data_IF_257458587121
#
_entry.id   IF_257458587121
#
_cell.length_a   1.000
_cell.length_b   1.000
_cell.length_c   1.000
_cell.angle_alpha   90.00
_cell.angle_beta   90.00
_cell.angle_gamma   90.00
#
_symmetry.space_group_name_H-M   'P 1'
#
loop_
_entity.id
_entity.type
_entity.pdbx_description
1 polymer ?
#
# COMPACT_ATOMS: atom_id res chain seq x y z
N UNK A 1 -2.30 -5.33 14.79
CA UNK A 1 -3.02 -6.47 15.26
C UNK A 1 -4.10 -6.94 14.82
N UNK A 2 -4.29 -8.02 14.21
CA UNK A 2 -5.49 -8.82 14.29
C UNK A 2 -5.48 -10.50 14.38
N UNK A 3 -6.46 -10.96 14.63
CA UNK A 3 -6.44 -12.19 15.35
C UNK A 3 -7.81 -12.89 14.52
N UNK A 4 -7.63 -13.95 13.65
CA UNK A 4 -8.81 -14.77 12.88
C UNK A 4 -8.65 -15.58 13.35
N UNK A 5 -10.11 -16.18 13.84
CA UNK A 5 -10.33 -17.49 14.84
C UNK A 5 -11.04 -19.06 13.11
N UNK A 6 -10.56 -18.43 12.28
CA UNK A 6 -11.23 -19.47 11.00
C UNK A 6 -10.21 -18.79 9.70
N UNK A 7 -10.08 -20.25 9.02
CA UNK A 7 -9.71 -20.13 7.89
C UNK A 7 -10.74 -18.70 6.58
N UNK A 8 -9.69 -18.02 5.73
CA UNK A 8 -10.29 -17.21 5.22
C UNK A 8 -9.54 -16.37 4.66
N UNK A 9 -10.60 -15.40 3.61
CA UNK A 9 -10.06 -13.97 3.07
C UNK A 9 -10.22 -12.91 4.62
N UNK A 10 -9.59 -11.89 4.79
CA UNK A 10 -9.62 -10.96 5.88
C UNK A 10 -8.71 -9.45 4.85
N UNK A 11 -9.79 -8.54 4.69
CA UNK A 11 -9.15 -7.20 4.34
C UNK A 11 -9.22 -6.38 5.68
N UNK A 12 -8.23 -5.91 5.62
CA UNK A 12 -8.27 -4.35 7.09
C UNK A 12 -8.81 -3.38 5.90
N UNK A 13 -9.22 -2.61 6.99
CA UNK A 13 -10.45 -1.71 6.12
C UNK A 13 -9.66 -0.14 6.00
N UNK A 14 -8.45 0.00 6.72
CA UNK A 14 -7.54 1.15 6.56
C UNK A 14 -6.81 0.94 5.29
N UNK A 15 -5.72 0.00 5.56
CA UNK A 15 -4.90 -0.17 4.24
C UNK A 15 -4.75 -0.88 3.02
N UNK A 16 -6.47 -1.88 3.10
CA UNK A 16 -6.68 -2.93 1.76
C UNK A 16 -6.31 -3.61 1.88
N UNK A 17 -5.32 -4.15 2.64
CA UNK A 17 -4.53 -5.34 3.09
C UNK A 17 -5.22 -6.75 3.13
N UNK A 18 -4.98 -7.77 2.54
CA UNK A 18 -5.92 -8.37 2.49
C UNK A 18 -5.21 -9.98 2.70
N UNK A 19 -5.48 -10.52 4.02
CA UNK A 19 -4.93 -11.59 4.52
C UNK A 19 -5.64 -12.78 4.20
N UNK A 20 -4.72 -13.65 3.71
CA UNK A 20 -5.42 -15.05 3.07
C UNK A 20 -4.86 -16.09 3.83
N UNK A 21 -5.98 -16.71 5.11
CA UNK A 21 -5.06 -17.48 6.04
C UNK A 21 -5.77 -18.99 6.29
N UNK A 22 -4.60 -20.13 6.39
CA UNK A 22 -5.30 -21.20 5.92
C UNK A 22 -5.74 -21.82 7.18
N UNK A 23 -5.86 -21.16 8.64
CA UNK A 23 -6.31 -21.71 9.66
C UNK A 23 -6.26 -20.12 10.53
N UNK A 24 -6.50 -20.88 12.16
CA UNK A 24 -6.56 -19.76 12.81
C UNK A 24 -5.14 -19.05 13.31
N UNK A 25 -5.36 -17.41 13.07
CA UNK A 25 -3.92 -17.12 13.03
C UNK A 25 -4.10 -15.61 14.06
N UNK A 26 -2.93 -15.02 14.13
CA UNK A 26 -2.02 -14.32 14.01
C UNK A 26 -1.23 -13.24 13.45
N UNK A 27 -1.78 -12.16 12.79
CA UNK A 27 -0.82 -10.82 12.11
C UNK A 27 -0.78 -9.58 13.18
N UNK A 28 0.67 -9.35 12.68
CA UNK A 28 0.76 -8.08 13.60
C UNK A 28 1.96 -7.51 12.38
N UNK A 29 1.18 -6.33 12.10
CA UNK A 29 1.79 -5.43 10.58
C UNK A 29 1.69 -4.23 11.05
N UNK A 30 2.92 -3.36 10.62
CA UNK A 30 3.30 -1.76 10.61
C UNK A 30 3.76 -0.77 8.85
N UNK A 31 3.89 0.01 9.30
CA UNK A 31 4.52 0.47 7.96
C UNK A 31 5.72 0.79 8.25
N UNK A 32 7.17 0.56 7.20
CA UNK A 32 8.36 1.39 7.31
C UNK A 32 8.66 2.36 5.97
N UNK A 33 9.73 2.93 5.81
CA UNK A 33 10.06 3.79 5.31
C UNK A 33 10.88 2.92 4.41
N UNK A 34 10.59 3.33 2.50
CA UNK A 34 11.76 3.14 1.41
C UNK A 34 13.21 3.78 1.89
N UNK A 35 13.15 4.57 2.33
CA UNK A 35 14.97 5.25 2.22
C UNK A 35 15.61 4.60 3.42
N UNK A 36 14.86 3.27 4.07
CA UNK A 36 15.60 2.33 4.72
C UNK A 36 16.04 1.22 4.41
N UNK A 37 15.90 0.93 3.48
CA UNK A 37 15.68 -0.23 2.65
C UNK A 37 15.63 0.33 0.86
N UNK A 38 16.74 0.64 0.81
CA UNK A 38 16.89 0.57 -0.91
C UNK A 38 16.65 -0.70 -1.74
N UNK A 39 16.53 -0.07 -2.90
CA UNK A 39 16.08 -1.29 -4.31
C UNK A 39 17.49 -1.30 -4.99
N UNK A 40 18.32 -2.44 -5.12
CA UNK A 40 19.38 -2.80 -5.49
C UNK A 40 19.50 -2.46 -7.15
N UNK A 41 17.51 -1.94 -7.68
CA UNK A 41 17.35 -1.51 -9.09
C UNK A 41 16.97 -0.59 -9.65
N UNK A 42 17.85 0.33 -10.12
CA UNK A 42 18.22 1.78 -10.41
C UNK A 42 15.91 1.70 -11.10
N UNK A 43 15.63 0.62 -11.79
CA UNK A 43 14.79 1.45 -12.69
C UNK A 43 13.06 1.47 -12.27
N UNK A 44 13.28 0.45 -10.83
CA UNK A 44 12.11 0.21 -10.02
C UNK A 44 11.60 1.00 -9.01
N UNK A 45 10.58 1.73 -9.02
CA UNK A 45 9.84 3.01 -7.69
C UNK A 45 9.07 2.20 -6.80
N UNK A 46 9.14 2.54 -5.56
CA UNK A 46 8.26 2.52 -5.06
C UNK A 46 6.21 2.59 -5.59
N UNK A 47 5.99 1.50 -5.28
CA UNK A 47 4.38 1.66 -5.86
C UNK A 47 2.89 1.45 -4.66
N UNK A 48 3.29 2.04 -3.07
CA UNK A 48 2.77 1.78 -2.16
C UNK A 48 3.97 1.78 -1.01
N UNK A 49 2.82 1.99 0.46
CA UNK A 49 3.80 1.71 1.92
C UNK A 49 4.82 0.51 1.64
N UNK A 50 5.60 0.47 2.08
CA UNK A 50 6.26 -0.62 2.65
C UNK A 50 5.79 -1.27 4.24
N UNK A 51 5.51 -2.18 4.03
CA UNK A 51 4.73 -2.97 5.44
C UNK A 51 5.42 -4.12 5.83
N UNK A 52 6.05 -4.03 7.03
CA UNK A 52 6.73 -4.44 7.99
C UNK A 52 5.61 -6.18 8.43
N UNK A 53 5.63 -7.20 8.01
CA UNK A 53 4.45 -8.15 8.62
C UNK A 53 4.94 -9.44 8.99
N UNK A 54 4.43 -9.66 10.38
CA UNK A 54 4.82 -10.83 10.88
C UNK A 54 3.81 -11.51 11.49
N UNK A 55 3.44 -13.09 11.46
CA UNK A 55 2.53 -13.78 11.51
C UNK A 55 3.04 -15.28 12.27
N UNK A 56 3.19 -15.23 13.85
CA UNK A 56 4.05 -16.24 14.56
C UNK A 56 3.38 -17.75 13.75
N UNK A 57 2.20 -17.97 13.40
CA UNK A 57 1.35 -18.60 13.26
C UNK A 57 1.86 -19.76 12.39
N UNK A 58 2.57 -19.20 11.23
CA UNK A 58 2.61 -19.76 9.76
C UNK A 58 1.46 -19.86 8.90
N UNK A 59 0.24 -19.61 9.24
CA UNK A 59 -0.91 -20.04 8.69
C UNK A 59 -1.26 -18.87 7.89
N UNK A 60 -0.53 -18.03 7.57
CA UNK A 60 -0.76 -16.84 6.77
C UNK A 60 -0.44 -17.37 5.06
N UNK A 61 -0.74 -17.82 4.09
CA UNK A 61 -0.62 -18.33 2.61
C UNK A 61 -0.43 -17.67 1.67
N UNK A 62 -1.49 -16.48 1.41
CA UNK A 62 -1.11 -15.43 0.79
C UNK A 62 -1.48 -13.75 0.98
N UNK A 63 -0.75 -12.83 0.37
CA UNK A 63 -1.32 -11.29 0.97
C UNK A 63 -1.41 -10.57 -0.50
N UNK A 64 -2.31 -10.07 0.08
CA UNK A 64 -2.85 -9.15 -1.29
C UNK A 64 -2.72 -7.84 -1.05
N UNK A 65 -1.86 -7.01 -1.83
CA UNK A 65 -2.05 -5.47 -1.71
C UNK A 65 -2.61 -4.63 -3.28
N UNK A 66 -3.33 -3.63 -1.99
CA UNK A 66 -3.62 -2.84 -3.25
C UNK A 66 -2.71 -2.03 -4.03
N UNK A 67 -3.26 -1.60 -5.25
CA UNK A 67 -2.27 -0.83 -6.38
C UNK A 67 -3.27 0.04 -7.00
N UNK A 68 -2.66 0.87 -7.69
CA UNK A 68 -3.34 2.45 -8.30
C UNK A 68 -2.88 2.11 -9.76
N UNK A 69 -2.49 1.00 -10.19
CA UNK A 69 -2.44 1.00 -11.77
C UNK A 69 -3.84 0.78 -12.57
N UNK A 70 -3.87 1.38 -13.94
CA UNK A 70 -5.22 1.69 -14.37
C UNK A 70 -4.57 0.14 -15.87
N UNK A 71 -3.42 0.23 -16.13
CA UNK A 71 -2.96 -0.64 -17.29
C UNK A 71 -3.65 -2.13 -17.17
N UNK A 72 -4.02 -2.40 -18.34
CA UNK A 72 -4.11 -3.54 -18.31
C UNK A 72 -3.26 -4.85 -18.48
N UNK A 73 -2.15 -3.79 -18.48
CA UNK A 73 -0.68 -4.54 -18.35
C UNK A 73 -0.34 -4.76 -16.56
N UNK A 74 -0.78 -4.69 -15.88
CA UNK A 74 -0.12 -4.20 -14.23
C UNK A 74 0.39 -5.70 -13.82
N UNK A 75 0.35 -6.62 -14.83
CA UNK A 75 1.25 -7.88 -14.15
C UNK A 75 2.82 -7.85 -15.29
N UNK A 76 2.72 -7.04 -15.68
CA UNK A 76 4.23 -6.76 -16.53
C UNK A 76 5.13 -6.10 -15.90
N UNK A 77 4.63 -5.61 -14.96
CA UNK A 77 5.45 -4.07 -14.50
C UNK A 77 5.31 -3.94 -13.01
N UNK A 78 3.98 -4.34 -12.34
CA UNK A 78 3.69 -4.31 -11.13
C UNK A 78 5.04 -5.90 -10.24
N UNK A 79 5.26 -5.39 -9.13
CA UNK A 79 6.14 -6.91 -8.62
C UNK A 79 5.96 -6.19 -6.79
N UNK A 80 6.41 -7.36 -6.33
CA UNK A 80 6.65 -7.24 -4.39
C UNK A 80 8.23 -7.28 -4.50
N UNK A 81 8.14 -6.17 -3.78
CA UNK A 81 10.21 -6.29 -3.32
C UNK A 81 9.61 -7.14 -1.83
N UNK A 82 10.36 -7.58 -1.49
CA UNK A 82 10.45 -8.92 -0.04
C UNK A 82 11.58 -8.73 0.19
N UNK A 83 12.09 -7.53 1.30
CA UNK A 83 13.40 -7.57 2.63
C UNK A 83 13.43 -8.75 3.35
N UNK A 84 14.82 -9.38 2.79
CA UNK A 84 14.94 -10.40 4.06
C UNK A 84 16.66 -10.97 4.27
N UNK A 85 17.32 -10.71 5.66
CA UNK A 85 18.77 -10.51 5.88
C UNK A 85 19.06 -9.51 4.77
N UNK A 86 19.15 -9.02 5.11
CA UNK A 86 19.78 -7.79 4.10
C UNK A 86 19.58 -7.90 2.40
N UNK A 87 18.67 -9.12 1.95
CA UNK A 87 18.60 -9.09 0.60
C UNK A 87 17.37 -8.62 0.13
N UNK A 88 16.82 -7.80 -1.23
CA UNK A 88 15.62 -7.83 -1.51
C UNK A 88 15.67 -9.14 -2.76
N UNK A 89 14.14 -9.77 -2.58
CA UNK A 89 14.05 -10.43 -3.11
C UNK A 89 12.46 -9.88 -3.74
N UNK A 90 12.14 -10.58 -5.34
CA UNK A 90 11.36 -9.86 -6.27
C UNK A 90 10.39 -10.82 -6.41
N UNK A 91 8.97 -10.43 -6.32
CA UNK A 91 8.24 -11.33 -5.80
C UNK A 91 7.59 -11.15 -7.02
N UNK A 92 6.60 -12.31 -8.25
CA UNK A 92 5.82 -12.00 -9.14
C UNK A 92 4.24 -11.92 -8.43
N UNK A 93 3.37 -11.42 -8.81
CA UNK A 93 2.04 -11.68 -8.53
C UNK A 93 1.57 -13.24 -8.82
N UNK A 94 1.32 -13.35 -8.38
CA UNK A 94 0.67 -14.84 -8.81
C UNK A 94 -1.25 -14.93 -9.26
N UNK A 95 -1.66 -13.35 -8.97
CA UNK A 95 -2.72 -12.73 -9.66
C UNK A 95 -3.02 -11.45 -9.23
N UNK A 96 -3.58 -11.13 -9.99
CA UNK A 96 -3.93 -9.43 -10.47
C UNK A 96 -5.15 -8.92 -10.74
N UNK A 97 -6.26 -8.60 -10.39
CA UNK A 97 -7.21 -7.44 -10.11
C UNK A 97 -6.96 -6.38 -10.39
N UNK A 98 -8.39 -5.79 -10.78
CA UNK A 98 -8.75 -4.38 -10.87
C UNK A 98 -8.15 -3.26 -9.49
N UNK A 99 -7.81 -4.03 -8.92
CA UNK A 99 -7.47 -3.04 -7.47
C UNK A 99 -6.21 -3.57 -6.48
N UNK A 100 -6.11 -5.06 -6.35
CA UNK A 100 -5.18 -5.98 -5.92
C UNK A 100 -3.86 -6.56 -6.60
N UNK A 101 -3.01 -6.92 -6.34
CA UNK A 101 -2.39 -8.21 -6.60
C UNK A 101 -2.07 -8.72 -5.43
N UNK A 102 -1.92 -10.35 -5.55
CA UNK A 102 -1.79 -11.36 -4.86
C UNK A 102 -0.55 -12.19 -4.68
N UNK A 103 0.18 -12.23 -4.17
CA UNK A 103 1.64 -13.41 -3.86
C UNK A 103 1.03 -14.49 -2.49
N UNK A 104 2.11 -15.00 -3.34
CA UNK A 104 2.00 -16.24 -2.24
C UNK A 104 3.08 -15.90 -1.23
N UNK A 105 3.25 -16.46 -0.09
CA UNK A 105 4.09 -15.73 1.17
C UNK A 105 4.71 -16.94 2.06
N UNK A 106 5.81 -17.34 2.41
CA UNK A 106 6.59 -18.63 3.06
C UNK A 106 7.10 -18.42 4.28
N UNK A 107 7.44 -16.48 4.18
CA UNK A 107 8.43 -16.15 5.18
C UNK A 107 7.78 -14.09 5.46
N UNK A 108 8.18 -13.70 6.28
CA UNK A 108 7.31 -13.29 7.15
C UNK A 108 8.53 -12.21 7.67
N UNK A 109 8.07 -10.69 6.41
CA UNK A 109 9.04 -9.47 6.74
C UNK A 109 8.61 -8.53 6.25
N UNK A 110 9.07 -7.45 5.93
CA UNK A 110 9.29 -6.29 4.50
C UNK A 110 8.44 -6.67 3.18
N UNK A 111 7.01 -5.97 2.86
CA UNK A 111 6.70 -5.99 1.75
C UNK A 111 6.19 -5.32 1.21
N UNK A 112 6.58 -4.72 0.01
CA UNK A 112 6.46 -3.37 -0.74
C UNK A 112 6.19 -3.54 -2.16
N UNK A 113 4.94 -2.80 -2.58
CA UNK A 113 4.72 -2.93 -4.27
C UNK A 113 5.70 -1.94 -4.50
N UNK A 114 6.63 -2.67 -5.92
CA UNK A 114 7.32 -1.46 -6.66
C UNK A 114 7.16 -2.08 -8.15
N UNK A 115 6.98 -1.29 -8.70
CA UNK A 115 6.80 -1.17 -10.07
C UNK A 115 8.14 -0.22 -11.14
N UNK A 116 8.05 -0.82 -12.31
CA UNK A 116 9.00 -0.43 -13.32
C UNK A 116 8.54 0.88 -13.45
N UNK A 117 9.57 2.22 -13.92
CA UNK A 117 9.17 3.58 -14.45
C UNK A 117 8.97 3.46 -15.91
N UNK A 118 7.40 3.89 -15.88
CA UNK A 118 6.69 3.28 -17.16
C UNK A 118 5.81 4.77 -17.22
N UNK A 119 5.43 4.88 -18.11
CA UNK A 119 4.41 6.33 -18.12
C UNK A 119 3.07 5.89 -18.67
N UNK A 120 2.54 4.57 -17.16
CA UNK A 120 1.05 4.38 -16.96
C UNK A 120 0.34 5.13 -16.60
N UNK A 121 -1.26 5.52 -16.37
CA UNK A 121 -2.23 6.28 -15.47
C UNK A 121 -2.28 4.90 -14.02
N UNK A 122 -2.47 6.12 -13.37
CA UNK A 122 -2.69 5.49 -12.22
C UNK A 122 -3.95 6.02 -11.53
N UNK A 123 -4.92 5.83 -10.49
CA UNK A 123 -5.80 6.06 -10.02
C UNK A 123 -5.32 6.66 -9.08
N UNK A 124 -5.76 8.00 -8.56
CA UNK A 124 -5.53 9.11 -7.54
C UNK A 124 -7.11 9.64 -6.82
N UNK A 125 -5.90 9.72 -5.76
CA UNK A 125 -7.31 10.68 -4.82
C UNK A 125 -6.71 12.01 -4.57
N UNK A 126 -7.56 12.75 -4.17
CA UNK A 126 -7.51 14.29 -3.53
C UNK A 126 -7.83 14.60 -2.47
N UNK A 127 -6.80 15.25 -1.70
CA UNK A 127 -7.06 15.83 -0.37
C UNK A 127 -7.17 16.85 -0.49
N UNK A 128 -8.01 17.66 0.40
CA UNK A 128 -7.88 19.24 0.34
C UNK A 128 -7.81 19.95 1.35
N UNK A 129 -7.31 20.80 1.94
CA UNK A 129 -6.84 21.03 3.79
C UNK A 129 -6.92 22.69 3.59
N UNK A 130 -8.01 23.47 3.80
CA UNK A 130 -8.05 24.93 3.98
C UNK A 130 -6.64 25.13 5.51
N UNK A 131 -6.15 25.59 5.25
CA UNK A 131 -4.84 26.68 6.43
C UNK A 131 -5.74 28.80 6.50
N UNK A 132 -6.33 28.85 7.59
CA UNK A 132 -6.12 30.04 7.89
C UNK A 132 -4.93 30.36 8.22
N UNK A 133 -4.60 31.57 7.63
CA UNK A 133 -3.50 32.56 8.08
C UNK A 133 -3.59 34.07 8.21
N UNK A 134 -3.89 34.42 9.59
CA UNK A 134 -4.35 35.68 9.67
C UNK A 134 -6.02 36.07 8.77
N UNK A 135 -5.76 37.01 8.15
CA UNK A 135 -6.15 37.48 7.05
C UNK A 135 -6.75 36.84 5.93
N UNK A 136 -5.60 35.68 5.33
CA UNK A 136 -5.85 35.24 4.19
C UNK A 136 -6.32 33.46 4.30
N UNK A 137 -6.68 33.10 3.39
CA UNK A 137 -7.01 31.52 3.45
C UNK A 137 -6.21 30.85 2.40
N UNK A 138 -5.85 29.73 2.48
CA UNK A 138 -5.16 29.47 1.62
C UNK A 138 -5.29 27.92 1.61
N UNK A 139 -6.02 27.21 0.21
CA UNK A 139 -6.26 25.94 0.23
C UNK A 139 -5.23 25.17 -0.30
N UNK A 140 -4.74 24.52 0.66
CA UNK A 140 -3.58 23.30 -0.08
C UNK A 140 -4.44 22.08 -0.38
N UNK A 141 -4.33 21.28 -2.29
CA UNK A 141 -4.25 20.50 -2.71
C UNK A 141 -3.00 19.19 -2.87
N UNK A 142 -3.86 18.16 -2.13
CA UNK A 142 -2.80 16.90 -2.39
C UNK A 142 -3.40 16.02 -3.40
N UNK A 143 -2.49 15.61 -4.45
CA UNK A 143 -2.77 14.43 -5.23
C UNK A 143 -1.81 13.58 -4.80
N UNK A 144 -2.84 12.05 -4.42
CA UNK A 144 -2.20 10.74 -4.02
C UNK A 144 -2.43 10.22 -5.01
N UNK A 145 -1.65 9.13 -4.74
CA UNK A 145 -2.35 7.76 -5.19
C UNK A 145 -3.36 6.95 -4.29
N UNK A 146 -4.27 6.19 -4.86
CA UNK A 146 -5.44 5.66 -4.70
C UNK A 146 -5.20 4.63 -3.64
N UNK A 147 -4.10 3.69 -3.37
CA UNK A 147 -3.57 3.61 -2.40
C UNK A 147 -2.57 3.24 -1.60
N UNK A 148 -2.61 5.04 -1.48
CA UNK A 148 -1.50 5.34 -0.11
C UNK A 148 -2.94 5.34 1.38
N UNK A 149 -2.83 5.18 1.80
CA UNK A 149 -2.99 5.48 3.60
C UNK A 149 -3.48 6.91 4.23
N UNK A 150 -4.41 7.34 4.01
CA UNK A 150 -4.82 9.15 4.13
C UNK A 150 -4.67 9.59 5.70
N UNK A 151 -5.19 8.29 6.58
CA UNK A 151 -4.56 8.66 8.02
C UNK A 151 -3.31 9.26 8.13
N UNK A 152 -2.20 8.36 7.56
CA UNK A 152 -0.76 8.87 7.51
C UNK A 152 -0.26 10.62 7.16
N UNK A 153 -0.93 10.82 6.25
CA UNK A 153 -0.72 11.91 5.60
C UNK A 153 -1.51 13.26 6.58
N UNK A 154 -2.70 12.59 7.26
CA UNK A 154 -3.37 13.87 7.79
C UNK A 154 -2.54 13.62 8.96
N UNK A 155 -2.05 12.95 9.50
CA UNK A 155 -0.93 13.33 10.89
C UNK A 155 -0.04 14.44 10.65
N UNK A 156 0.49 14.37 9.29
CA UNK A 156 1.37 15.17 8.86
C UNK A 156 1.06 16.63 9.00
N UNK A 157 -0.56 16.92 9.14
CA UNK A 157 -1.15 18.30 8.65
C UNK A 157 -1.77 18.82 9.58
N UNK A 158 -1.68 18.69 11.12
CA UNK A 158 -2.24 18.97 12.16
C UNK A 158 -2.84 20.57 12.34
N UNK A 159 -2.58 21.11 11.89
CA UNK A 159 -2.54 22.97 11.46
C UNK A 159 -3.23 23.25 10.34
N UNK A 160 -4.20 21.76 9.91
CA UNK A 160 -4.87 22.42 8.72
C UNK A 160 -6.19 21.80 8.99
N UNK A 161 -7.28 22.48 8.58
CA UNK A 161 -8.64 21.82 8.50
C UNK A 161 -9.31 21.44 7.06
N UNK A 162 -9.29 19.66 7.84
CA UNK A 162 -9.74 18.96 6.41
C UNK A 162 -10.73 19.31 6.14
N UNK A 163 -11.24 19.85 4.60
CA UNK A 163 -12.00 20.11 3.64
C UNK A 163 -12.68 18.31 3.52
N UNK A 164 -14.11 18.22 4.32
CA UNK A 164 -14.65 16.83 3.61
C UNK A 164 -15.03 17.32 2.57
N UNK A 165 -14.75 17.71 1.20
CA UNK A 165 -15.03 16.94 -0.19
C UNK A 165 -15.15 15.24 -0.36
N UNK A 166 -15.80 14.98 -0.18
CA UNK A 166 -16.04 13.69 -0.96
C UNK A 166 -16.45 13.67 -2.65
N UNK A 167 -14.82 13.69 -3.42
CA UNK A 167 -15.20 13.51 -4.62
C UNK A 167 -13.63 12.92 -4.89
N UNK A 168 -13.74 11.46 -4.96
CA UNK A 168 -12.90 10.40 -5.32
C UNK A 168 -12.87 10.95 -6.43
N UNK A 169 -11.78 11.49 -7.13
CA UNK A 169 -11.99 11.46 -8.45
C UNK A 169 -10.98 10.39 -9.42
N UNK A 170 -11.25 9.51 -9.95
CA UNK A 170 -11.03 7.96 -10.26
C UNK A 170 -10.49 8.89 -11.46
N UNK A 171 -9.06 9.09 -11.57
CA UNK A 171 -8.63 9.49 -13.02
C UNK A 171 -8.27 7.97 -13.40
N UNK A 172 -8.78 7.45 -13.84
CA UNK A 172 -8.29 6.77 -15.44
C UNK A 172 -8.70 7.18 -16.59
#
# INVERSE_FOLDING_TARGET
RFSFKKEGEYQCEITALIFDVASPAEVVYGTEQWEKCPLDQSSLLPAGPLYDINSPSGALEHLSFPHSECSPEVQNHLMVAHYKNDNVQMIKPSEVTETHIKIKVKEMSLFGLVRRWLNYKSKAQVLLFLRQLAKIKKLNVFLLSSNVVLDDVSKGLQNHIKVDIQKYLNFC
#
